data_IF_001352560222
#
_entry.id   IF_001352560222
#
_cell.length_a   1.000
_cell.length_b   1.000
_cell.length_c   1.000
_cell.angle_alpha   90.00
_cell.angle_beta   90.00
_cell.angle_gamma   90.00
#
_symmetry.space_group_name_H-M   'P 1'
#
loop_
_entity.id
_entity.type
_entity.pdbx_description
1 polymer ?
#
# COMPACT_ATOMS: atom_id res chain seq x y z
N UNK A 1 9.90 6.95 16.97
CA UNK A 1 10.41 7.13 15.59
C UNK A 1 8.91 7.67 15.08
N UNK A 2 8.49 8.81 14.85
CA UNK A 2 7.26 9.40 14.01
C UNK A 2 7.53 8.86 12.64
N UNK A 3 6.05 8.89 11.78
CA UNK A 3 6.26 8.43 10.14
C UNK A 3 6.87 9.05 9.61
N UNK A 4 7.18 10.56 9.24
CA UNK A 4 8.24 11.09 8.96
C UNK A 4 9.72 10.77 9.09
N UNK A 5 10.48 9.96 10.16
CA UNK A 5 11.79 10.14 10.42
C UNK A 5 11.85 8.77 9.50
N UNK A 6 11.22 7.90 9.80
CA UNK A 6 11.40 6.40 9.16
C UNK A 6 11.48 6.14 7.38
N UNK A 7 10.46 7.17 6.82
CA UNK A 7 10.80 7.46 5.47
C UNK A 7 11.96 7.87 4.92
N UNK A 8 12.59 9.21 5.56
CA UNK A 8 13.48 9.82 5.69
C UNK A 8 15.27 8.98 5.88
N UNK A 9 14.88 8.43 6.86
CA UNK A 9 16.06 7.56 6.85
C UNK A 9 15.95 6.51 5.89
N UNK A 10 15.03 5.81 5.34
CA UNK A 10 14.77 5.03 4.40
C UNK A 10 15.30 5.46 2.87
N UNK A 11 15.34 6.93 2.87
CA UNK A 11 15.47 7.21 1.39
C UNK A 11 16.90 7.83 1.61
N UNK A 12 17.67 8.20 2.68
CA UNK A 12 19.00 8.08 3.03
C UNK A 12 19.54 6.57 2.75
N UNK A 13 19.46 5.80 3.51
CA UNK A 13 20.10 4.32 3.01
C UNK A 13 19.76 4.25 1.58
N UNK A 14 18.97 4.06 0.95
CA UNK A 14 19.05 3.92 -0.15
C UNK A 14 19.28 5.19 -1.23
N UNK A 15 19.48 6.32 -0.97
CA UNK A 15 20.51 7.33 -1.53
C UNK A 15 22.37 6.84 -1.33
N UNK A 16 22.99 6.45 0.12
CA UNK A 16 23.29 5.84 0.70
C UNK A 16 24.09 4.74 -0.50
N UNK A 17 22.88 3.71 -0.49
CA UNK A 17 23.47 2.53 -1.18
C UNK A 17 23.22 2.59 -2.93
N UNK A 18 23.10 3.58 -3.37
CA UNK A 18 22.77 3.85 -4.96
C UNK A 18 24.36 4.68 -5.17
N UNK A 19 24.79 5.74 -4.31
CA UNK A 19 26.20 6.36 -4.72
C UNK A 19 27.15 5.23 -4.27
N UNK A 20 26.94 4.47 -3.46
CA UNK A 20 27.97 3.69 -3.20
C UNK A 20 28.18 2.54 -4.22
N UNK A 21 26.92 1.82 -4.76
CA UNK A 21 26.96 0.79 -6.19
C UNK A 21 27.28 1.83 -7.49
N UNK A 22 26.96 3.19 -7.46
CA UNK A 22 27.36 3.73 -8.54
C UNK A 22 28.78 3.96 -8.89
N UNK A 23 29.65 4.38 -7.61
CA UNK A 23 31.14 4.19 -7.51
C UNK A 23 30.99 2.80 -8.23
N UNK A 24 31.41 1.65 -7.63
CA UNK A 24 31.49 0.88 -7.90
C UNK A 24 31.13 0.02 -9.62
N UNK A 25 30.01 0.67 -10.18
CA UNK A 25 29.76 0.52 -11.32
C UNK A 25 30.71 1.16 -12.29
N UNK A 26 30.66 2.08 -11.62
CA UNK A 26 31.55 2.93 -12.56
C UNK A 26 33.10 2.31 -12.87
N UNK A 27 34.01 1.70 -11.52
CA UNK A 27 34.94 1.14 -11.68
C UNK A 27 35.12 -0.02 -12.37
N UNK A 28 34.10 -0.62 -12.17
CA UNK A 28 33.55 -2.20 -13.35
C UNK A 28 33.59 -1.51 -14.68
N UNK A 29 32.97 -0.54 -14.95
CA UNK A 29 33.09 -0.32 -16.69
C UNK A 29 34.41 0.17 -17.00
N UNK A 30 35.00 0.94 -16.07
CA UNK A 30 36.18 1.20 -16.30
C UNK A 30 37.30 0.04 -16.25
N UNK A 31 37.01 -1.23 -15.77
CA UNK A 31 38.04 -2.32 -15.84
C UNK A 31 37.45 -2.99 -17.11
N UNK A 32 35.99 -3.36 -17.49
CA UNK A 32 35.76 -3.99 -18.58
C UNK A 32 36.17 -3.30 -20.06
N UNK A 33 36.49 -1.78 -19.92
CA UNK A 33 36.94 -1.20 -21.22
C UNK A 33 38.30 -1.48 -20.97
N UNK A 34 39.25 -2.14 -20.13
CA UNK A 34 40.55 -1.77 -20.32
C UNK A 34 40.87 -2.96 -21.57
N UNK A 35 41.72 -2.54 -22.61
CA UNK A 35 41.97 -4.15 -23.78
C UNK A 35 43.37 -4.42 -23.11
N UNK A 36 42.80 -5.65 -23.55
CA UNK A 36 44.70 -6.32 -23.52
C UNK A 36 44.69 -7.32 -22.19
N UNK A 37 43.43 -7.20 -21.32
CA UNK A 37 42.89 -8.24 -20.05
C UNK A 37 41.94 -9.08 -19.96
N UNK A 38 42.55 -10.72 -19.60
CA UNK A 38 41.56 -11.46 -19.84
C UNK A 38 40.54 -11.24 -19.00
N UNK A 39 39.27 -12.34 -18.36
CA UNK A 39 38.23 -12.03 -18.04
C UNK A 39 39.11 -12.08 -16.15
N UNK A 40 39.69 -13.01 -16.28
CA UNK A 40 40.47 -14.01 -15.20
C UNK A 40 40.83 -12.46 -14.21
N UNK A 41 41.90 -11.71 -14.96
CA UNK A 41 43.21 -10.60 -14.89
C UNK A 41 41.99 -9.71 -14.46
N UNK A 42 40.88 -9.00 -15.12
CA UNK A 42 39.93 -8.39 -14.49
C UNK A 42 39.11 -8.58 -13.26
N UNK A 43 38.56 -9.56 -13.04
CA UNK A 43 38.46 -10.08 -11.94
C UNK A 43 38.94 -10.08 -10.76
N UNK A 44 40.87 -10.66 -10.88
CA UNK A 44 41.59 -10.38 -9.49
C UNK A 44 42.07 -8.51 -9.53
N UNK A 45 42.00 -8.04 -10.28
CA UNK A 45 42.08 -6.55 -10.61
C UNK A 45 40.75 -5.95 -9.97
N UNK A 46 39.88 -6.12 -9.78
CA UNK A 46 38.51 -5.81 -9.25
C UNK A 46 38.59 -6.17 -7.74
N UNK A 47 39.19 -7.37 -7.17
CA UNK A 47 38.75 -8.11 -6.00
C UNK A 47 39.78 -7.12 -5.28
N UNK A 48 41.07 -6.47 -6.08
CA UNK A 48 42.05 -5.61 -5.37
C UNK A 48 41.74 -4.14 -5.07
N UNK A 49 40.66 -3.81 -5.74
CA UNK A 49 39.91 -2.50 -5.82
C UNK A 49 39.48 -2.50 -4.71
N UNK A 50 40.08 -1.88 -3.62
CA UNK A 50 39.33 -1.23 -2.21
C UNK A 50 38.20 0.00 -2.43
N UNK A 51 37.15 -0.24 -2.56
CA UNK A 51 35.78 1.49 -2.33
C UNK A 51 36.39 1.78 -1.14
N UNK A 52 35.93 2.74 -1.28
CA UNK A 52 36.25 3.90 -0.03
C UNK A 52 34.94 3.62 0.21
N UNK A 53 34.91 3.88 1.75
CA UNK A 53 33.42 4.23 2.73
C UNK A 53 33.01 5.90 2.04
N UNK A 54 30.91 5.54 1.74
CA UNK A 54 30.68 6.92 1.62
C UNK A 54 31.09 7.88 2.27
N UNK A 55 30.90 7.78 3.43
CA UNK A 55 30.46 8.52 4.45
C UNK A 55 32.18 9.54 4.92
N UNK A 56 33.26 8.62 5.40
CA UNK A 56 34.75 9.33 5.68
C UNK A 56 35.68 8.82 4.76
N UNK A 57 35.05 8.21 3.34
CA UNK A 57 36.59 7.83 2.29
C UNK A 57 37.72 7.41 2.88
N UNK A 58 37.17 6.94 4.10
CA UNK A 58 38.26 5.37 4.50
C UNK A 58 38.24 4.36 3.44
N UNK A 59 39.46 3.27 3.98
CA UNK A 59 39.37 1.98 3.32
C UNK A 59 38.56 0.99 3.97
N UNK A 60 37.80 0.31 3.60
CA UNK A 60 37.08 -0.50 3.90
C UNK A 60 35.31 -0.22 3.67
N UNK A 61 35.47 0.49 2.95
CA UNK A 61 34.09 0.06 2.06
C UNK A 61 32.82 1.09 3.37
N UNK A 62 31.70 0.86 2.57
CA UNK A 62 30.16 1.08 3.58
C UNK A 62 30.04 -0.30 3.33
N UNK A 63 29.24 -1.34 3.96
CA UNK A 63 28.73 -2.30 4.58
C UNK A 63 27.15 -2.19 4.51
N UNK A 64 26.84 -2.56 3.64
CA UNK A 64 24.95 -2.95 3.52
C UNK A 64 24.37 -4.46 4.19
N UNK A 65 23.55 -4.12 4.81
CA UNK A 65 23.05 -5.73 5.10
C UNK A 65 21.69 -5.26 4.86
N UNK A 66 20.84 -6.36 3.85
CA UNK A 66 19.35 -6.22 4.09
C UNK A 66 19.11 -7.83 4.39
N UNK A 67 18.39 -7.28 5.10
CA UNK A 67 17.49 -8.49 5.90
C UNK A 67 15.75 -8.01 5.91
N UNK A 68 14.72 -9.29 6.12
CA UNK A 68 13.19 -9.19 5.84
C UNK A 68 13.25 -8.00 7.02
N UNK A 69 13.79 -8.11 8.14
CA UNK A 69 13.56 -7.26 9.30
C UNK A 69 14.40 -5.68 9.27
N UNK A 70 15.90 -6.06 9.15
CA UNK A 70 16.48 -5.00 8.81
C UNK A 70 17.17 -4.47 8.14
N UNK A 71 17.25 -3.15 7.16
CA UNK A 71 18.30 -2.67 6.69
C UNK A 71 19.50 -1.92 7.53
N UNK A 72 20.59 -2.32 7.32
CA UNK A 72 21.64 -1.45 7.99
C UNK A 72 22.81 -1.11 7.28
N UNK A 73 23.21 -0.22 7.28
CA UNK A 73 24.54 0.41 6.47
C UNK A 73 25.55 0.95 7.49
N UNK A 74 26.94 0.57 7.66
CA UNK A 74 27.89 0.36 7.98
C UNK A 74 29.59 0.72 7.61
N UNK A 75 30.54 1.77 8.31
CA UNK A 75 31.61 1.56 7.65
C UNK A 75 32.29 0.57 7.97
N UNK A 76 32.90 -0.32 6.84
CA UNK A 76 33.78 -1.59 7.09
C UNK A 76 34.95 -1.42 7.21
N UNK A 77 35.09 -0.15 8.24
CA UNK A 77 36.79 0.04 8.64
C UNK A 77 36.94 -0.35 9.73
N UNK A 78 37.76 -1.69 10.38
CA UNK A 78 37.74 -2.28 11.57
C UNK A 78 38.92 -1.50 12.52
N UNK A 79 39.63 -1.01 11.69
CA UNK A 79 40.68 0.00 12.51
C UNK A 79 40.42 1.45 13.07
N UNK A 80 39.47 2.30 12.28
CA UNK A 80 39.27 3.43 12.57
C UNK A 80 37.50 3.49 11.81
N UNK A 81 36.53 3.02 12.31
CA UNK A 81 35.27 3.35 12.01
C UNK A 81 35.04 4.87 11.99
N UNK A 82 33.97 5.04 11.15
CA UNK A 82 33.18 6.63 11.07
C UNK A 82 32.06 6.33 11.89
N UNK A 83 31.38 7.60 11.94
CA UNK A 83 30.17 7.43 12.43
C UNK A 83 28.64 7.01 11.26
N UNK A 84 28.77 6.48 10.99
CA UNK A 84 27.86 5.62 9.90
C UNK A 84 27.35 4.22 10.76
N UNK A 85 26.70 4.20 11.35
CA UNK A 85 25.85 3.60 11.84
C UNK A 85 24.27 3.51 11.56
N UNK A 86 23.58 3.48 10.50
CA UNK A 86 22.05 3.93 10.15
C UNK A 86 21.70 2.15 9.98
N UNK A 87 21.01 2.21 11.21
CA UNK A 87 19.82 0.95 11.23
C UNK A 87 17.88 1.30 10.96
N UNK A 88 17.66 0.84 10.24
CA UNK A 88 16.59 0.74 9.96
C UNK A 88 15.47 -0.35 10.03
N UNK A 89 15.05 -0.83 11.09
CA UNK A 89 13.73 -2.20 11.03
C UNK A 89 12.80 -1.81 10.22
N UNK A 90 12.63 -2.31 9.13
CA UNK A 90 11.62 -2.66 8.20
C UNK A 90 10.34 -2.86 8.73
N UNK A 91 9.49 -1.96 8.60
CA UNK A 91 8.15 -2.51 8.82
C UNK A 91 7.50 -3.28 8.25
N UNK A 92 6.67 -3.96 8.18
CA UNK A 92 5.96 -5.11 7.52
C UNK A 92 4.49 -4.69 7.27
N UNK A 93 3.87 -5.46 6.25
CA UNK A 93 2.68 -4.41 5.37
C UNK A 93 1.96 -5.73 4.78
N UNK A 94 0.88 -5.81 5.05
CA UNK A 94 -0.47 -7.13 4.52
C UNK A 94 -1.12 -6.65 4.11
N UNK A 95 -2.51 -7.05 3.13
CA UNK A 95 -2.86 -6.85 2.51
C UNK A 95 -4.43 -7.17 3.46
N UNK A 96 -5.49 -6.32 3.91
CA UNK A 96 -6.22 -6.17 4.81
C UNK A 96 -7.36 -7.62 4.33
N UNK A 97 -7.62 -8.41 3.03
CA UNK A 97 -8.26 -9.59 3.06
C UNK A 97 -7.44 -10.87 3.52
N UNK A 98 -5.74 -10.31 3.54
CA UNK A 98 -5.27 -11.71 4.02
C UNK A 98 -4.62 -11.42 5.75
N UNK A 99 -5.59 -11.04 5.99
CA UNK A 99 -5.35 -10.57 7.16
C UNK A 99 -6.67 -10.88 7.88
N UNK A 100 -7.80 -10.06 7.48
CA UNK A 100 -8.91 -10.43 7.72
C UNK A 100 -9.69 -12.21 7.56
N UNK A 101 -8.78 -12.65 6.43
CA UNK A 101 -8.51 -14.18 6.38
C UNK A 101 -8.05 -15.32 7.35
N UNK A 102 -6.96 -14.72 7.94
CA UNK A 102 -5.95 -15.33 8.59
C UNK A 102 -6.42 -15.40 10.24
N UNK A 103 -7.07 -13.77 10.57
CA UNK A 103 -7.77 -14.06 11.97
C UNK A 103 -8.92 -14.36 11.79
N UNK A 104 -10.20 -14.65 10.68
CA UNK A 104 -10.80 -15.12 11.03
C UNK A 104 -10.58 -16.89 11.26
N UNK A 105 -9.65 -17.50 10.31
CA UNK A 105 -9.12 -18.80 10.55
C UNK A 105 -8.75 -19.07 12.16
N UNK A 106 -8.29 -18.01 12.93
CA UNK A 106 -8.09 -18.09 13.91
C UNK A 106 -8.75 -18.02 15.58
N UNK A 107 -9.76 -17.21 14.67
CA UNK A 107 -11.14 -17.08 15.65
C UNK A 107 -11.93 -18.50 15.77
N UNK A 108 -11.55 -19.20 14.75
CA UNK A 108 -12.80 -20.61 14.55
C UNK A 108 -11.46 -21.79 15.01
N UNK A 109 -10.70 -21.66 15.04
CA UNK A 109 -9.50 -22.25 15.54
C UNK A 109 -9.36 -22.04 17.61
N UNK A 110 -9.89 -20.57 18.11
CA UNK A 110 -9.82 -20.50 19.37
C UNK A 110 -11.10 -20.94 19.19
N UNK A 111 -12.30 -20.70 18.96
CA UNK A 111 -13.68 -21.59 19.12
C UNK A 111 -13.50 -22.90 18.83
N UNK A 112 -12.72 -23.70 18.77
CA UNK A 112 -12.72 -25.27 18.22
C UNK A 112 -11.93 -25.71 19.66
N UNK A 113 -10.98 -24.88 20.00
CA UNK A 113 -9.89 -25.48 20.97
C UNK A 113 -10.98 -25.01 22.09
N UNK A 114 -11.82 -23.78 22.00
CA UNK A 114 -12.23 -23.70 23.86
C UNK A 114 -13.52 -25.29 23.38
N UNK A 115 -13.81 -25.56 22.66
CA UNK A 115 -14.90 -26.44 22.91
C UNK A 115 -14.08 -27.85 23.30
N UNK A 116 -12.88 -28.50 22.88
CA UNK A 116 -12.34 -29.58 22.94
C UNK A 116 -11.68 -29.18 24.34
N UNK A 117 -11.40 -28.03 25.13
CA UNK A 117 -10.96 -27.83 26.12
C UNK A 117 -12.01 -28.60 27.30
N UNK A 118 -13.25 -27.86 26.55
CA UNK A 118 -14.82 -27.84 27.48
C UNK A 118 -14.78 -29.86 27.27
N UNK A 119 -14.82 -30.86 26.83
CA UNK A 119 -14.58 -31.68 26.15
C UNK A 119 -13.95 -32.44 26.91
N UNK A 120 -12.30 -32.01 26.68
CA UNK A 120 -11.11 -32.77 27.45
C UNK A 120 -11.54 -33.20 28.84
N UNK A 121 -12.29 -31.46 29.80
CA UNK A 121 -12.50 -31.63 31.11
C UNK A 121 -13.86 -32.46 31.39
N UNK A 122 -14.83 -32.41 30.89
CA UNK A 122 -15.78 -32.78 30.82
C UNK A 122 -15.73 -34.68 30.96
N UNK A 123 -14.95 -35.01 30.39
CA UNK A 123 -14.90 -36.59 30.30
C UNK A 123 -13.21 -36.60 31.16
N UNK A 124 -12.64 -35.65 32.00
CA UNK A 124 -11.35 -35.73 32.61
C UNK A 124 -10.40 -36.58 32.19
N UNK A 125 -10.38 -36.09 31.41
CA UNK A 125 -8.56 -36.28 30.44
C UNK A 125 -7.80 -34.83 30.83
N UNK A 126 -8.49 -33.85 31.36
CA UNK A 126 -7.67 -32.79 32.05
C UNK A 126 -8.02 -32.28 33.17
N UNK A 127 -7.15 -32.33 34.18
CA UNK A 127 -7.75 -31.41 35.36
C UNK A 127 -8.10 -30.08 35.42
N UNK A 128 -9.15 -29.74 36.47
CA UNK A 128 -9.70 -28.63 36.67
C UNK A 128 -8.88 -27.78 36.19
N UNK A 129 -7.88 -27.41 37.31
CA UNK A 129 -7.21 -26.16 37.42
C UNK A 129 -6.35 -25.75 35.92
N UNK A 130 -5.78 -27.07 35.54
CA UNK A 130 -5.51 -26.65 33.92
C UNK A 130 -6.52 -26.55 32.63
N UNK A 131 -7.94 -26.91 33.03
CA UNK A 131 -8.71 -26.19 32.14
C UNK A 131 -9.54 -25.01 32.35
N UNK A 132 -9.20 -24.31 33.82
CA UNK A 132 -9.70 -23.32 34.18
C UNK A 132 -8.49 -22.25 33.25
N UNK A 133 -7.36 -22.39 33.41
CA UNK A 133 -5.82 -21.54 32.88
C UNK A 133 -5.91 -21.68 31.13
N UNK A 134 -6.74 -22.31 30.52
CA UNK A 134 -6.58 -22.94 29.37
C UNK A 134 -7.69 -22.22 28.82
N UNK A 135 -8.84 -22.14 28.86
CA UNK A 135 -10.03 -21.71 29.09
C UNK A 135 -9.89 -19.93 29.33
N UNK A 136 -9.42 -19.60 30.17
CA UNK A 136 -9.15 -17.92 30.31
C UNK A 136 -8.24 -17.26 29.11
N UNK A 137 -7.18 -18.19 28.76
CA UNK A 137 -6.22 -17.57 27.97
C UNK A 137 -6.61 -17.64 26.24
N UNK A 138 -7.46 -18.83 26.46
CA UNK A 138 -8.17 -18.74 24.98
C UNK A 138 -8.95 -18.04 25.08
N UNK A 139 -9.81 -17.68 25.65
CA UNK A 139 -10.79 -16.40 25.75
C UNK A 139 -10.06 -15.09 25.65
N UNK A 140 -9.75 -14.87 26.20
CA UNK A 140 -8.42 -14.13 26.04
C UNK A 140 -7.78 -13.44 24.20
N UNK A 141 -7.21 -14.74 23.99
CA UNK A 141 -7.00 -15.01 22.43
C UNK A 141 -8.10 -14.47 21.24
N UNK A 142 -9.27 -15.22 22.27
CA UNK A 142 -10.42 -14.91 20.92
C UNK A 142 -11.32 -14.31 21.28
N UNK A 143 -11.10 -12.89 22.61
CA UNK A 143 -11.28 -11.83 22.05
C UNK A 143 -10.70 -10.33 21.66
N UNK A 144 -9.35 -10.82 21.93
CA UNK A 144 -8.25 -9.73 21.02
C UNK A 144 -8.66 -9.98 19.49
N UNK A 145 -9.05 -11.28 18.95
CA UNK A 145 -8.78 -11.46 17.78
C UNK A 145 -9.92 -11.11 17.30
N UNK A 146 -11.46 -11.01 17.77
CA UNK A 146 -12.50 -11.00 17.46
C UNK A 146 -12.40 -8.78 17.63
N UNK A 147 -12.07 -8.12 18.36
CA UNK A 147 -11.27 -6.71 18.06
C UNK A 147 -10.85 -6.75 16.79
N UNK A 148 -9.67 -7.55 16.39
CA UNK A 148 -8.99 -7.27 15.67
C UNK A 148 -9.55 -7.24 14.14
N UNK A 149 -10.25 -8.33 14.29
CA UNK A 149 -10.97 -8.84 13.21
C UNK A 149 -12.55 -7.59 12.51
N UNK A 150 -12.97 -7.35 14.04
CA UNK A 150 -13.75 -6.30 13.81
C UNK A 150 -13.93 -4.99 13.46
N UNK A 151 -12.51 -4.42 13.75
CA UNK A 151 -11.23 -3.13 13.28
C UNK A 151 -11.18 -2.95 11.70
N UNK A 152 -10.29 -4.48 11.39
CA UNK A 152 -10.01 -5.02 9.95
C UNK A 152 -11.24 -4.81 8.77
N UNK A 153 -11.96 -5.07 9.36
CA UNK A 153 -13.69 -5.22 8.76
C UNK A 153 -14.19 -3.81 8.64
N UNK A 154 -14.59 -3.03 9.46
CA UNK A 154 -14.88 -1.73 9.60
C UNK A 154 -13.50 -0.94 8.96
N UNK A 155 -12.51 -1.40 8.38
CA UNK A 155 -11.74 -0.35 7.69
C UNK A 155 -11.95 -1.01 6.20
N UNK A 156 -11.65 -2.62 6.32
CA UNK A 156 -11.97 -2.49 4.08
C UNK A 156 -13.26 -2.06 4.44
N UNK A 157 -14.96 -2.29 4.73
CA UNK A 157 -15.85 -1.60 4.37
C UNK A 157 -15.69 -0.01 4.29
N UNK A 158 -14.80 0.51 5.00
CA UNK A 158 -14.54 2.29 4.77
C UNK A 158 -13.99 2.72 3.62
N UNK A 159 -13.44 1.87 3.03
CA UNK A 159 -12.77 1.76 1.81
C UNK A 159 -13.31 1.32 0.48
N UNK A 160 -14.20 0.14 0.77
CA UNK A 160 -14.76 -0.34 -0.35
C UNK A 160 -15.80 -0.22 -0.39
N UNK A 161 -16.86 0.12 0.65
CA UNK A 161 -18.38 -0.27 1.00
C UNK A 161 -18.45 1.27 1.94
N UNK A 162 -18.23 2.64 1.51
CA UNK A 162 -18.38 4.04 2.47
C UNK A 162 -20.15 3.82 2.35
N UNK A 163 -20.88 4.14 3.04
CA UNK A 163 -22.36 4.04 3.26
C UNK A 163 -22.93 5.17 2.92
N UNK A 164 -22.03 6.41 3.41
CA UNK A 164 -21.78 7.85 3.65
C UNK A 164 -21.85 8.23 2.37
N UNK A 165 -20.85 8.14 1.79
CA UNK A 165 -20.42 8.19 0.46
C UNK A 165 -20.95 7.45 -0.51
N UNK A 166 -21.72 6.75 -0.46
CA UNK A 166 -22.42 6.08 -1.66
C UNK A 166 -24.17 7.31 -1.38
N UNK A 167 -24.08 7.18 0.48
CA UNK A 167 -25.68 7.98 0.22
C UNK A 167 -25.16 9.56 -0.34
N UNK A 168 -24.41 10.52 -0.24
CA UNK A 168 -23.89 11.57 -1.27
C UNK A 168 -23.57 11.17 -2.49
N UNK A 169 -23.40 10.50 -2.98
CA UNK A 169 -23.51 10.06 -4.48
C UNK A 169 -24.70 9.82 -5.00
N UNK A 170 -25.68 9.33 -4.77
CA UNK A 170 -27.01 9.00 -4.60
C UNK A 170 -27.66 10.01 -5.01
N UNK A 171 -27.61 11.45 -3.91
CA UNK A 171 -28.14 12.72 -3.80
C UNK A 171 -27.88 13.61 -4.82
N UNK A 172 -26.42 13.75 -5.38
CA UNK A 172 -25.50 14.21 -6.61
C UNK A 172 -26.17 14.11 -7.59
N UNK A 173 -26.51 12.51 -8.25
CA UNK A 173 -26.84 11.63 -8.88
C UNK A 173 -28.44 12.14 -9.00
N UNK A 174 -29.06 12.12 -8.34
CA UNK A 174 -30.68 12.66 -8.45
C UNK A 174 -30.76 14.10 -8.31
N UNK A 175 -29.91 15.22 -8.20
CA UNK A 175 -29.82 16.71 -8.51
C UNK A 175 -29.64 16.46 -10.01
N UNK A 176 -28.33 15.39 -10.27
CA UNK A 176 -28.39 15.81 -11.92
C UNK A 176 -29.44 15.34 -12.98
N UNK A 177 -29.90 14.07 -12.71
CA UNK A 177 -31.35 13.77 -13.16
C UNK A 177 -32.46 14.59 -13.41
N UNK A 178 -32.33 15.69 -12.56
CA UNK A 178 -33.25 16.38 -12.61
C UNK A 178 -32.60 17.65 -13.18
N UNK A 179 -31.76 17.86 -13.61
CA UNK A 179 -30.64 18.74 -14.33
C UNK A 179 -30.81 18.63 -15.48
N UNK A 180 -30.88 17.01 -15.84
CA UNK A 180 -31.12 16.42 -17.17
C UNK A 180 -32.84 17.03 -17.66
N UNK A 181 -33.24 16.67 -17.06
CA UNK A 181 -34.78 16.54 -17.64
C UNK A 181 -35.28 18.35 -17.79
N UNK A 182 -34.83 18.71 -16.58
CA UNK A 182 -35.00 20.53 -16.79
C UNK A 182 -34.02 20.65 -18.64
N UNK A 183 -32.76 20.02 -18.73
CA UNK A 183 -32.63 20.37 -20.23
C UNK A 183 -33.16 19.59 -21.34
N UNK A 184 -33.60 18.66 -21.40
CA UNK A 184 -34.66 18.19 -22.31
C UNK A 184 -35.52 19.07 -22.15
N UNK A 185 -36.51 19.53 -21.39
CA UNK A 185 -37.32 20.05 -21.70
C UNK A 185 -37.42 21.47 -22.60
N UNK A 186 -36.32 22.19 -21.87
CA UNK A 186 -35.83 23.21 -22.89
C UNK A 186 -35.15 22.87 -23.97
N UNK A 187 -34.39 21.70 -24.79
CA UNK A 187 -34.36 22.11 -26.10
C UNK A 187 -35.74 21.30 -26.87
N UNK A 188 -36.88 20.26 -25.77
CA UNK A 188 -37.96 20.02 -26.70
C UNK A 188 -38.86 21.43 -26.81
N UNK A 189 -38.77 22.42 -25.87
CA UNK A 189 -39.11 23.72 -26.74
C UNK A 189 -39.09 24.52 -27.79
N UNK A 190 -37.37 24.26 -27.60
CA UNK A 190 -36.84 24.92 -28.66
C UNK A 190 -36.75 24.37 -30.14
N UNK A 191 -37.17 22.86 -29.97
CA UNK A 191 -37.45 22.57 -31.38
C UNK A 191 -38.89 22.51 -31.94
N UNK A 192 -39.99 22.63 -31.08
CA UNK A 192 -41.67 23.10 -30.63
C UNK A 192 -41.96 24.66 -31.44
N UNK A 193 -41.14 25.67 -30.39
CA UNK A 193 -41.07 27.03 -30.84
C UNK A 193 -39.86 27.47 -31.90
N UNK A 194 -38.83 27.32 -32.16
CA UNK A 194 -38.09 27.52 -32.76
C UNK A 194 -36.92 28.95 -32.13
N UNK A 195 -37.51 29.18 -30.95
CA UNK A 195 -36.89 30.62 -29.88
C UNK A 195 -35.78 29.76 -29.19
N UNK A 196 -34.63 30.81 -30.06
CA UNK A 196 -32.74 30.04 -29.60
C UNK A 196 -33.27 31.18 -27.82
N UNK A 197 -33.83 31.47 -27.50
CA UNK A 197 -33.55 31.53 -25.85
C UNK A 197 -33.92 30.35 -25.12
N UNK A 198 -34.69 29.35 -25.47
CA UNK A 198 -34.42 28.09 -25.22
C UNK A 198 -33.38 27.61 -25.18
N UNK A 199 -32.83 27.25 -26.53
CA UNK A 199 -31.56 26.34 -26.66
C UNK A 199 -30.73 27.17 -25.56
N UNK A 200 -30.41 28.60 -25.54
CA UNK A 200 -29.42 29.30 -24.46
C UNK A 200 -30.21 28.69 -23.41
N UNK A 201 -30.83 28.94 -22.82
CA UNK A 201 -31.70 28.28 -21.39
C UNK A 201 -30.93 26.40 -21.19
N UNK A 202 -30.94 25.98 -22.11
CA UNK A 202 -30.48 24.44 -22.03
C UNK A 202 -28.95 24.42 -22.11
N UNK A 203 -28.08 24.78 -22.60
CA UNK A 203 -26.81 25.38 -22.64
C UNK A 203 -26.23 26.09 -21.54
N UNK A 204 -27.05 26.92 -20.84
CA UNK A 204 -26.84 27.23 -19.54
C UNK A 204 -26.92 26.34 -18.46
N UNK A 205 -27.87 25.48 -18.42
CA UNK A 205 -28.32 24.29 -17.64
C UNK A 205 -26.99 23.27 -17.54
N UNK A 206 -27.02 23.22 -19.00
CA UNK A 206 -25.62 21.85 -18.65
C UNK A 206 -24.24 22.30 -18.46
N UNK A 207 -23.64 24.00 -18.94
CA UNK A 207 -22.68 24.76 -18.29
C UNK A 207 -22.68 24.80 -16.85
N UNK A 208 -24.02 25.35 -16.44
CA UNK A 208 -23.79 25.37 -14.85
C UNK A 208 -24.01 24.38 -13.81
N UNK A 209 -24.50 23.65 -14.28
CA UNK A 209 -25.18 22.28 -13.69
C UNK A 209 -24.84 21.18 -14.09
N UNK A 210 -24.67 20.97 -14.81
CA UNK A 210 -24.51 19.29 -15.32
C UNK A 210 -23.01 19.39 -15.35
N UNK A 211 -22.87 19.70 -16.29
CA UNK A 211 -20.80 19.29 -16.42
C UNK A 211 -19.89 19.67 -15.01
N UNK A 212 -20.39 20.65 -14.34
CA UNK A 212 -19.64 20.62 -12.85
C UNK A 212 -20.28 19.41 -11.76
N UNK A 213 -21.61 18.97 -11.88
CA UNK A 213 -22.17 17.76 -11.11
C UNK A 213 -21.97 16.66 -11.61
N UNK A 214 -21.85 16.81 -13.15
CA UNK A 214 -20.89 15.33 -13.59
C UNK A 214 -19.56 14.97 -13.27
N UNK A 215 -18.60 16.16 -13.42
CA UNK A 215 -17.14 16.27 -13.17
C UNK A 215 -17.02 15.16 -11.52
N UNK A 216 -18.07 16.47 -10.43
CA UNK A 216 -18.39 16.01 -9.04
C UNK A 216 -18.68 14.38 -8.28
N UNK A 217 -19.77 14.44 -9.30
CA UNK A 217 -19.98 12.88 -8.93
C UNK A 217 -19.03 11.75 -9.55
N UNK A 218 -18.02 12.23 -10.46
CA UNK A 218 -16.48 10.87 -11.21
C UNK A 218 -15.79 11.09 -10.17
N UNK A 219 -15.42 12.39 -9.78
CA UNK A 219 -14.30 12.41 -8.80
C UNK A 219 -14.86 11.87 -7.40
N UNK A 220 -16.03 11.84 -6.94
CA UNK A 220 -16.52 11.19 -5.59
C UNK A 220 -17.04 9.64 -6.30
N UNK A 221 -16.94 9.12 -7.08
CA UNK A 221 -16.88 7.55 -7.23
C UNK A 221 -15.64 7.05 -8.05
N UNK A 222 -15.22 7.71 -8.21
CA UNK A 222 -13.62 6.73 -8.80
C UNK A 222 -12.58 7.82 -8.23
N UNK A 223 -11.55 7.61 -7.63
CA UNK A 223 -10.37 7.59 -7.18
C UNK A 223 -9.42 7.79 -8.33
N UNK A 224 -9.37 6.39 -8.84
CA UNK A 224 -8.43 6.99 -10.22
C UNK A 224 -9.58 6.22 -11.59
N UNK A 225 -8.85 7.03 -12.91
CA UNK A 225 -9.72 6.42 -13.83
C UNK A 225 -8.70 5.94 -15.06
N UNK A 226 -8.44 5.38 -15.54
CA UNK A 226 -7.26 5.09 -16.86
C UNK A 226 -7.63 4.36 -17.94
N UNK A 227 -7.10 4.38 -19.33
CA UNK A 227 -7.00 3.99 -20.38
C UNK A 227 -5.85 2.83 -20.47
N UNK A 228 -5.89 1.67 -20.59
CA UNK A 228 -4.87 0.75 -20.94
C UNK A 228 -5.22 -0.34 -22.25
N UNK A 229 -4.42 -0.69 -22.80
CA UNK A 229 -4.07 -1.21 -23.84
C UNK A 229 -4.36 -2.65 -23.73
N UNK A 230 -5.56 -3.83 -24.01
CA UNK A 230 -5.15 -5.04 -24.10
C UNK A 230 -3.73 -5.76 -24.30
N UNK A 231 -3.43 -7.28 -24.76
CA UNK A 231 -3.10 -8.04 -25.43
C UNK A 231 -3.29 -8.22 -26.76
N UNK A 232 -4.53 -7.55 -27.06
CA UNK A 232 -5.46 -7.97 -28.18
C UNK A 232 -5.80 -6.69 -28.96
N UNK A 233 -5.05 -5.61 -28.46
CA UNK A 233 -4.90 -4.04 -29.50
C UNK A 233 -6.05 -3.27 -29.21
N UNK A 234 -7.08 -3.66 -28.35
CA UNK A 234 -8.22 -2.86 -27.57
C UNK A 234 -7.66 -1.88 -26.67
N UNK A 235 -8.42 -1.29 -26.45
CA UNK A 235 -8.46 0.14 -25.33
C UNK A 235 -9.25 -0.13 -23.94
N UNK A 236 -9.49 -0.03 -23.17
CA UNK A 236 -10.07 -0.74 -22.10
C UNK A 236 -10.05 0.52 -21.01
N UNK A 237 -11.54 1.00 -20.44
CA UNK A 237 -11.30 2.10 -19.52
C UNK A 237 -11.58 1.40 -18.37
N UNK A 238 -10.42 1.97 -17.11
CA UNK A 238 -11.03 1.22 -16.11
C UNK A 238 -11.23 2.66 -15.14
N UNK A 239 -12.06 2.44 -14.15
CA UNK A 239 -12.54 3.46 -13.21
C UNK A 239 -12.79 2.71 -11.92
N UNK A 240 -11.47 2.89 -10.75
CA UNK A 240 -11.32 2.28 -9.47
C UNK A 240 -11.53 3.32 -8.42
N UNK A 241 -13.17 2.47 -7.19
CA UNK A 241 -13.58 3.29 -6.59
C UNK A 241 -12.41 3.67 -5.79
N UNK A 242 -11.52 2.98 -5.60
CA UNK A 242 -10.02 3.12 -4.55
C UNK A 242 -8.92 2.47 -5.11
N UNK A 243 -7.59 2.84 -4.72
CA UNK A 243 -6.56 1.88 -5.31
C UNK A 243 -6.56 0.89 -4.58
N UNK A 244 -5.74 0.13 -5.24
CA UNK A 244 -4.98 -1.34 -4.23
C UNK A 244 -3.93 -1.01 -2.78
N UNK A 245 -3.66 0.55 -2.88
CA UNK A 245 -2.43 0.62 -1.99
C UNK A 245 -3.28 1.02 -0.94
N UNK A 246 -4.61 1.52 -0.86
CA UNK A 246 -5.94 1.70 0.22
C UNK A 246 -6.15 0.84 1.16
N UNK A 247 -5.63 -0.70 0.22
CA UNK A 247 -6.23 -1.76 0.76
C UNK A 247 -4.40 -2.29 1.90
N UNK A 248 -3.72 -1.42 1.75
CA UNK A 248 -2.19 -1.82 2.68
C UNK A 248 -2.25 -1.93 3.86
N UNK A 249 -2.02 -2.62 4.87
CA UNK A 249 -2.01 -2.06 6.44
C UNK A 249 -0.74 -2.25 6.74
N UNK A 250 0.11 -1.42 7.33
CA UNK A 250 1.21 -1.66 8.58
C UNK A 250 0.67 -2.60 9.65
N UNK A 251 1.51 -3.40 9.51
CA UNK A 251 1.68 -4.46 10.86
C UNK A 251 2.48 -3.88 11.97
N UNK A 252 1.54 -3.72 13.01
CA UNK A 252 2.04 -2.98 14.00
C UNK A 252 2.40 -4.65 15.03
N UNK A 253 3.27 -5.18 15.18
CA UNK A 253 4.53 -5.88 15.80
C UNK A 253 4.36 -5.66 17.91
#
# INVERSE_FOLDING_TARGET
MTPDTYYKDLQDYYKLKNSYETLKQKKINELAGTYGKDYDQKKQTFAKLKLKCINCKQDGGTLFTETSDLLRATCGNSVKPCKLDLAIKRKKFAHISERLSATKQALENYKKNIITTKLDFLFNYIEEERAIETFELLKQQLNNSQETYINLTTLYNSITHNEELQNLIQEKILVFENSKKQYAEALDLYKSSGQITYLKNAMEIYKTKMAPLGSEIMNLKYKSSYVEKNEQDQYIFFQNAYNLEDLIIELKD
#
